data_IF_609901927869
#
_entry.id   IF_609901927869
#
_cell.length_a   1.000
_cell.length_b   1.000
_cell.length_c   1.000
_cell.angle_alpha   90.00
_cell.angle_beta   90.00
_cell.angle_gamma   90.00
#
_symmetry.space_group_name_H-M   'P 1'
#
loop_
_entity.id
_entity.type
_entity.pdbx_description
1 polymer ?
#
# COMPACT_ATOMS: atom_id res chain seq x y z
N UNK A 1 15.09 25.72 -0.09
CA UNK A 1 15.20 25.20 1.08
C UNK A 1 14.48 24.90 1.97
N UNK A 2 13.36 25.69 2.43
CA UNK A 2 11.82 24.92 3.30
C UNK A 2 11.18 24.07 2.61
N UNK A 3 10.57 24.03 1.38
CA UNK A 3 10.07 23.36 0.96
C UNK A 3 10.42 21.85 0.81
N UNK A 4 11.53 21.74 0.54
CA UNK A 4 12.55 20.08 0.52
C UNK A 4 12.84 19.61 1.81
N UNK A 5 12.57 20.27 2.84
CA UNK A 5 12.99 19.91 4.13
C UNK A 5 11.65 19.99 4.58
N UNK A 6 10.46 20.34 4.45
CA UNK A 6 8.58 19.90 4.86
C UNK A 6 8.82 18.98 4.21
N UNK A 7 8.87 18.94 2.71
CA UNK A 7 8.82 17.37 2.04
C UNK A 7 9.56 15.81 2.86
N UNK A 8 10.87 16.19 3.21
CA UNK A 8 11.25 14.98 3.97
C UNK A 8 10.78 14.80 5.52
N UNK A 9 10.27 15.74 5.73
CA UNK A 9 9.80 15.81 7.33
C UNK A 9 8.75 15.26 7.33
N UNK A 10 7.59 15.74 6.14
CA UNK A 10 6.20 14.99 5.78
C UNK A 10 6.38 13.56 5.67
N UNK A 11 7.22 13.14 4.56
CA UNK A 11 7.50 11.95 4.16
C UNK A 11 8.04 10.79 5.01
N UNK A 12 9.07 10.98 6.06
CA UNK A 12 9.61 10.89 7.24
C UNK A 12 8.46 10.44 8.67
N UNK A 13 7.87 11.57 8.50
CA UNK A 13 6.65 10.70 9.44
C UNK A 13 5.81 10.37 9.10
N UNK A 14 5.29 10.13 7.69
CA UNK A 14 3.91 9.42 7.58
C UNK A 14 4.88 7.96 6.96
N UNK A 15 5.67 7.71 6.66
CA UNK A 15 6.49 6.29 7.07
C UNK A 15 6.97 5.81 8.30
N UNK A 16 7.33 6.73 9.08
CA UNK A 16 7.00 6.25 10.58
C UNK A 16 5.40 6.08 11.09
N UNK A 17 5.01 6.57 10.70
CA UNK A 17 3.73 6.48 11.22
C UNK A 17 2.78 4.93 10.90
N UNK A 18 3.27 4.78 9.38
CA UNK A 18 2.76 3.63 8.65
C UNK A 18 3.59 2.31 9.43
N UNK A 19 4.86 2.41 9.93
CA UNK A 19 5.72 1.39 10.14
C UNK A 19 5.06 0.98 11.73
N UNK A 20 4.87 1.90 12.52
CA UNK A 20 4.17 2.10 14.11
C UNK A 20 2.82 1.12 13.95
N UNK A 21 2.15 2.08 12.73
CA UNK A 21 0.64 1.12 13.31
C UNK A 21 0.93 -0.39 12.44
N UNK A 22 1.59 -0.40 11.19
CA UNK A 22 2.11 -2.00 11.02
C UNK A 22 2.48 -2.71 12.24
N UNK A 23 3.48 -2.39 12.93
CA UNK A 23 3.82 -3.18 13.91
C UNK A 23 2.96 -3.48 15.11
N UNK A 24 1.99 -2.94 15.65
CA UNK A 24 0.72 -2.70 16.66
C UNK A 24 -0.21 -3.70 15.52
N UNK A 25 -0.35 -3.24 14.74
CA UNK A 25 -1.81 -3.93 14.33
C UNK A 25 -1.21 -5.69 13.46
N UNK A 26 0.12 -5.72 13.28
CA UNK A 26 0.79 -7.19 12.82
C UNK A 26 -0.25 -8.47 13.61
N UNK A 27 -0.48 -8.38 15.25
CA UNK A 27 -1.21 -9.31 15.67
C UNK A 27 -2.72 -9.60 15.69
N UNK A 28 -3.37 -8.46 14.60
CA UNK A 28 -4.85 -8.61 14.81
C UNK A 28 -5.40 -9.06 12.94
N UNK A 29 -4.29 -9.34 13.13
CA UNK A 29 -4.20 -10.07 11.61
C UNK A 29 -4.61 -9.18 9.95
N UNK A 30 -4.11 -9.76 9.00
CA UNK A 30 -3.83 -8.88 7.46
C UNK A 30 -5.26 -8.12 7.46
N UNK A 31 -6.35 -8.09 7.63
CA UNK A 31 -7.65 -6.93 7.38
C UNK A 31 -7.12 -6.01 7.92
N UNK A 32 -6.98 -5.90 9.66
CA UNK A 32 -6.59 -4.85 10.34
C UNK A 32 -5.41 -4.05 9.87
N UNK A 33 -4.32 -5.02 9.79
CA UNK A 33 -2.65 -4.21 9.60
C UNK A 33 -3.04 -3.71 7.80
N UNK A 34 -3.77 -4.21 6.92
CA UNK A 34 -3.71 -3.96 5.75
C UNK A 34 -4.10 -2.94 5.03
N UNK A 35 -5.82 -3.02 5.83
CA UNK A 35 -6.05 -1.38 6.04
C UNK A 35 -5.59 0.03 6.51
N UNK A 36 -5.21 -0.53 7.62
CA UNK A 36 -3.78 0.62 8.08
C UNK A 36 -3.16 1.24 7.13
N UNK A 37 -2.57 0.27 6.48
CA UNK A 37 -1.32 0.42 5.38
C UNK A 37 -1.83 1.22 4.00
N UNK A 38 -3.02 0.69 4.06
CA UNK A 38 -3.77 1.93 2.75
C UNK A 38 -4.24 2.88 3.09
N UNK A 39 -4.62 3.21 4.53
CA UNK A 39 -5.27 4.47 4.67
C UNK A 39 -3.81 5.30 4.74
N UNK A 40 -2.76 4.91 5.44
CA UNK A 40 -1.80 5.82 5.51
C UNK A 40 -1.06 6.50 4.50
N UNK A 41 -1.36 4.84 3.37
CA UNK A 41 -0.73 5.52 1.50
C UNK A 41 -1.69 6.52 1.01
N UNK A 42 -2.81 6.59 1.44
CA UNK A 42 -4.10 7.46 0.75
C UNK A 42 -3.96 9.09 1.09
N UNK A 43 -3.47 8.98 2.67
CA UNK A 43 -3.76 10.01 3.13
C UNK A 43 -2.42 10.61 3.18
N UNK A 44 -1.32 10.09 2.77
CA UNK A 44 0.30 10.56 2.30
C UNK A 44 -0.25 11.21 0.69
N UNK A 45 -0.41 10.31 0.14
CA UNK A 45 -0.45 11.12 -1.20
C UNK A 45 -1.75 12.08 -1.49
N UNK A 46 -3.04 12.07 -0.79
CA UNK A 46 -4.07 13.32 -0.89
C UNK A 46 -3.18 14.51 0.31
N UNK A 47 -2.55 13.99 0.78
CA UNK A 47 -2.22 15.01 1.85
C UNK A 47 -0.94 15.80 2.06
N UNK A 48 0.48 14.95 1.57
CA UNK A 48 1.41 15.44 1.50
C UNK A 48 2.08 15.31 -0.29
N UNK A 49 1.18 14.96 -1.24
CA UNK A 49 1.49 14.53 -2.32
C UNK A 49 2.26 13.50 -3.25
N UNK A 50 2.48 13.45 -4.45
CA UNK A 50 1.97 11.81 -5.33
C UNK A 50 3.79 11.87 -4.95
N UNK A 51 4.92 12.88 -4.86
CA UNK A 51 5.75 12.08 -4.07
C UNK A 51 6.43 12.14 -2.83
N UNK A 52 5.94 12.06 -1.96
CA UNK A 52 5.43 11.16 -0.83
C UNK A 52 4.87 10.02 -0.97
N UNK A 53 3.91 10.14 -1.33
CA UNK A 53 3.02 8.54 -1.74
C UNK A 53 4.19 7.78 -1.87
N UNK A 54 4.48 7.95 -3.25
CA UNK A 54 5.60 6.81 -4.27
C UNK A 54 6.63 6.58 -3.07
N UNK A 55 7.40 7.23 -2.66
CA UNK A 55 8.25 7.19 -1.31
C UNK A 55 8.17 5.96 -0.55
N UNK A 56 6.95 6.60 0.29
CA UNK A 56 5.88 5.37 1.22
C UNK A 56 6.05 4.37 0.43
N UNK A 57 5.38 4.31 -0.33
CA UNK A 57 4.73 3.40 -1.14
C UNK A 57 5.97 2.12 -1.71
N UNK A 58 6.74 2.69 -1.79
CA UNK A 58 8.36 1.99 -2.11
C UNK A 58 9.27 1.52 -1.24
N UNK A 59 9.11 2.39 -0.36
CA UNK A 59 9.90 2.10 1.22
C UNK A 59 9.48 0.92 2.17
N UNK A 60 7.77 1.50 2.55
CA UNK A 60 7.87 0.43 3.38
C UNK A 60 7.85 -0.57 3.65
N UNK A 61 7.36 -1.56 2.28
CA UNK A 61 7.46 -3.14 2.56
C UNK A 61 8.50 -3.26 2.83
N UNK A 62 9.84 -2.82 2.87
CA UNK A 62 11.54 -2.99 2.37
C UNK A 62 11.68 -2.83 3.80
N UNK A 63 11.15 -1.89 4.61
CA UNK A 63 10.95 -1.53 6.12
C UNK A 63 10.29 -2.84 7.03
N UNK A 64 9.24 -3.02 6.41
CA UNK A 64 8.31 -4.22 6.89
C UNK A 64 8.79 -5.66 6.89
N UNK A 65 9.51 -5.83 5.63
CA UNK A 65 10.38 -7.08 5.86
C UNK A 65 11.65 -6.68 6.77
N UNK A 66 12.58 -5.85 6.41
CA UNK A 66 13.49 -6.00 7.74
C UNK A 66 13.13 -5.91 9.46
N UNK A 67 11.86 -5.80 9.18
CA UNK A 67 11.17 -5.68 10.67
C UNK A 67 10.54 -6.91 11.18
N UNK A 68 10.97 -7.86 10.38
CA UNK A 68 9.79 -8.99 10.22
C UNK A 68 8.47 -9.19 10.50
N UNK A 69 7.51 -7.72 10.10
CA UNK A 69 6.56 -8.02 9.66
C UNK A 69 6.23 -8.55 8.14
N UNK A 70 6.35 -8.57 7.47
CA UNK A 70 6.37 -8.98 6.20
C UNK A 70 7.15 -10.72 5.97
N UNK A 71 6.44 -11.46 5.93
CA UNK A 71 7.03 -12.96 5.95
C UNK A 71 7.95 -13.18 4.50
N UNK A 72 8.18 -12.28 4.02
CA UNK A 72 8.45 -13.17 2.56
C UNK A 72 8.90 -12.14 2.19
N UNK A 73 10.55 -12.57 1.29
CA UNK A 73 11.30 -11.53 0.29
C UNK A 73 10.57 -11.23 -1.16
N UNK A 74 10.23 -12.29 -1.16
CA UNK A 74 10.08 -12.67 -2.85
C UNK A 74 8.26 -11.69 -2.98
N UNK A 75 7.78 -11.10 -2.25
CA UNK A 75 6.41 -10.56 -2.03
C UNK A 75 6.66 -9.12 -2.29
N UNK A 76 7.73 -8.48 -1.39
CA UNK A 76 8.68 -7.04 -1.17
C UNK A 76 7.98 -6.24 -2.68
N UNK A 77 8.66 -6.90 -3.72
CA UNK A 77 8.93 -6.01 -4.99
C UNK A 77 7.55 -5.90 -5.18
N UNK A 78 6.85 -6.91 -5.38
CA UNK A 78 5.20 -6.93 -5.74
C UNK A 78 4.80 -6.19 -4.54
N UNK A 79 4.51 -6.33 -3.49
CA UNK A 79 3.31 -5.31 -3.05
C UNK A 79 3.95 -3.69 -3.39
N UNK A 80 5.33 -3.10 -3.38
CA UNK A 80 6.05 -2.15 -3.98
C UNK A 80 5.34 -1.62 -4.91
N UNK A 81 5.35 -2.44 -5.78
CA UNK A 81 4.43 -1.85 -7.08
C UNK A 81 2.90 -1.98 -7.11
N UNK A 82 2.08 -2.85 -6.52
CA UNK A 82 0.74 -2.68 -5.92
C UNK A 82 0.57 -1.53 -4.79
N UNK A 83 1.85 -1.11 -4.15
CA UNK A 83 1.44 0.43 -3.25
C UNK A 83 1.79 1.48 -4.39
N UNK A 84 2.67 1.25 -4.84
CA UNK A 84 3.14 2.34 -5.98
C UNK A 84 1.61 3.02 -6.90
N UNK A 85 1.22 1.67 -7.82
CA UNK A 85 -0.11 1.87 -8.65
C UNK A 85 -1.19 2.39 -7.89
N UNK A 86 -1.34 1.94 -6.05
CA UNK A 86 -2.84 2.59 -5.85
C UNK A 86 -2.68 4.10 -5.65
N UNK A 87 -1.67 4.42 -4.95
CA UNK A 87 -1.35 5.69 -4.60
C UNK A 87 -1.12 7.24 -5.94
N UNK A 88 -0.57 6.09 -7.46
CA UNK A 88 -0.72 6.55 -8.62
C UNK A 88 -1.94 6.95 -9.11
N UNK A 89 -2.71 5.83 -8.87
CA UNK A 89 -4.38 6.10 -9.66
C UNK A 89 -5.26 7.18 -8.91
N UNK A 90 -4.46 7.07 -7.64
CA UNK A 90 -5.47 7.85 -6.50
C UNK A 90 -5.26 9.30 -6.52
N UNK A 91 -3.88 9.25 -6.79
CA UNK A 91 -3.41 11.36 -6.99
C UNK A 91 -3.87 11.55 -8.34
N UNK A 92 -3.98 10.26 -9.37
CA UNK A 92 -4.36 11.00 -10.88
C UNK A 92 -5.11 11.22 -11.28
N UNK A 93 -6.59 10.38 -10.46
CA UNK A 93 -7.75 10.67 -10.71
C UNK A 93 -8.68 11.60 -9.67
N UNK A 94 -7.93 11.92 -8.56
CA UNK A 94 -8.66 12.52 -7.47
C UNK A 94 -8.59 14.28 -7.95
N UNK A 95 -9.90 14.86 -7.64
CA UNK A 95 -9.83 15.76 -8.09
C UNK A 95 -10.60 16.99 -6.93
N UNK A 96 -11.48 18.26 -7.68
CA UNK A 96 -12.07 18.94 -6.49
C UNK A 96 -13.25 18.36 -5.50
N UNK A 97 -13.81 17.77 -6.84
CA UNK A 97 -14.88 17.25 -6.63
C UNK A 97 -15.03 15.72 -5.99
N UNK A 98 -15.98 15.81 -4.78
CA UNK A 98 -16.24 14.37 -4.32
C UNK A 98 -16.06 12.86 -4.93
N UNK A 99 -17.07 13.05 -5.50
CA UNK A 99 -17.42 11.77 -6.56
C UNK A 99 -16.43 11.54 -7.30
N UNK A 100 -14.98 12.29 -7.74
CA UNK A 100 -13.77 12.49 -8.76
C UNK A 100 -12.57 11.57 -7.36
N UNK A 101 -12.97 11.93 -6.08
CA UNK A 101 -12.53 11.49 -4.86
C UNK A 101 -12.61 9.80 -4.92
N UNK A 102 -14.25 9.75 -4.85
CA UNK A 102 -14.78 8.02 -4.92
C UNK A 102 -14.37 7.71 -6.23
N UNK A 103 -14.76 7.77 -6.83
CA UNK A 103 -14.31 7.16 -8.40
C UNK A 103 -12.66 6.70 -7.90
N UNK A 104 -11.74 8.04 -8.09
CA UNK A 104 -10.38 7.47 -7.52
C UNK A 104 -10.18 6.33 -6.45
N UNK A 105 -10.84 6.58 -5.53
CA UNK A 105 -10.82 5.55 -4.35
C UNK A 105 -10.68 4.14 -5.16
N UNK A 106 -12.02 3.99 -5.80
CA UNK A 106 -12.47 2.66 -6.07
C UNK A 106 -11.70 2.07 -7.61
N UNK A 107 -10.65 3.38 -8.13
CA UNK A 107 -10.39 2.64 -9.28
C UNK A 107 -8.85 2.10 -8.71
N UNK A 108 -8.64 3.17 -7.57
CA UNK A 108 -7.03 2.75 -7.17
C UNK A 108 -6.81 1.47 -6.37
N UNK A 109 -8.15 0.80 -5.67
CA UNK A 109 -8.56 -0.11 -5.09
C UNK A 109 -8.50 -1.66 -6.34
N UNK A 110 -9.30 -1.42 -7.10
CA UNK A 110 -9.21 -2.40 -8.58
C UNK A 110 -7.95 -2.67 -9.19
N UNK A 111 -7.26 -1.30 -8.96
CA UNK A 111 -5.92 -1.10 -10.08
C UNK A 111 -4.75 -2.21 -9.02
N UNK A 112 -5.08 -1.58 -7.30
CA UNK A 112 -4.02 -2.53 -6.73
C UNK A 112 -4.06 -3.86 -6.88
N UNK A 113 -5.78 -4.31 -6.48
CA UNK A 113 -5.93 -5.75 -6.45
C UNK A 113 -5.56 -6.56 -7.68
N UNK A 114 -6.11 -6.13 -8.85
CA UNK A 114 -5.82 -6.47 -10.13
C UNK A 114 -4.38 -6.79 -10.50
N UNK A 115 -3.32 -5.82 -10.20
CA UNK A 115 -1.93 -5.80 -10.18
C UNK A 115 -1.22 -7.05 -9.12
N UNK A 116 -1.86 -6.77 -8.18
CA UNK A 116 -1.22 -7.96 -6.91
C UNK A 116 -0.98 -9.03 -7.01
N UNK A 117 -2.43 -9.38 -7.46
CA UNK A 117 -2.81 -10.94 -7.94
C UNK A 117 -2.62 -10.81 -9.14
N UNK A 118 -2.31 -10.34 -10.48
CA UNK A 118 -2.05 -10.92 -11.36
C UNK A 118 -0.46 -10.93 -11.08
N UNK A 119 0.42 -9.86 -10.71
CA UNK A 119 1.79 -10.49 -10.45
C UNK A 119 2.41 -11.48 -9.60
N UNK A 120 0.95 -12.09 -8.66
CA UNK A 120 1.44 -13.04 -7.57
C UNK A 120 0.94 -14.39 -8.32
N UNK A 121 -0.15 -14.64 -8.91
CA UNK A 121 -0.77 -15.93 -9.56
C UNK A 121 -0.07 -16.27 -10.51
N UNK A 122 0.03 -15.20 -11.71
CA UNK A 122 0.61 -15.27 -12.88
C UNK A 122 2.34 -15.65 -13.05
N UNK A 123 3.14 -14.93 -12.24
CA UNK A 123 4.42 -14.39 -12.29
C UNK A 123 4.96 -14.99 -11.28
N UNK A 124 4.80 -15.20 -10.00
CA UNK A 124 5.64 -16.18 -8.51
C UNK A 124 5.11 -17.24 -8.65
N UNK A 125 4.02 -17.49 -8.89
CA UNK A 125 3.56 -19.05 -8.79
C UNK A 125 2.85 -19.53 -10.07
N UNK A 126 3.18 -19.06 -11.10
CA UNK A 126 3.37 -19.45 -12.63
C UNK A 126 4.54 -19.32 -12.97
N UNK A 127 4.76 -18.09 -13.64
CA UNK A 127 6.39 -18.52 -14.80
C UNK A 127 7.42 -18.57 -13.72
N UNK A 128 7.22 -18.18 -12.61
CA UNK A 128 8.31 -18.35 -11.80
C UNK A 128 8.29 -19.45 -10.83
N UNK A 129 7.42 -19.98 -10.59
CA UNK A 129 7.25 -21.19 -9.65
C UNK A 129 8.10 -22.25 -9.88
N UNK A 130 8.64 -22.68 -10.76
CA UNK A 130 9.77 -24.07 -10.87
C UNK A 130 11.04 -23.28 -10.71
N UNK A 131 11.44 -22.48 -11.14
CA UNK A 131 12.76 -21.77 -10.78
C UNK A 131 12.94 -21.35 -9.35
N UNK A 132 12.23 -20.96 -8.44
CA UNK A 132 11.88 -20.73 -7.32
C UNK A 132 12.31 -21.93 -6.39
N UNK A 133 10.95 -22.54 -7.04
CA UNK A 133 11.20 -24.22 -5.88
C UNK A 133 12.17 -25.01 -6.38
N UNK A 134 12.87 -25.09 -6.83
CA UNK A 134 14.16 -25.54 -7.29
C UNK A 134 15.30 -24.75 -6.57
N UNK A 135 15.22 -23.59 -5.95
CA UNK A 135 16.03 -23.00 -5.50
C UNK A 135 15.81 -22.81 -3.71
N UNK A 136 14.89 -22.98 -3.36
CA UNK A 136 14.18 -23.52 -2.07
C UNK A 136 13.72 -22.22 -2.00
N UNK A 137 13.33 -21.05 -2.75
CA UNK A 137 12.86 -19.50 -2.06
C UNK A 137 11.19 -19.78 -2.37
N UNK A 138 10.76 -20.69 -3.12
CA UNK A 138 9.53 -20.64 -2.82
C UNK A 138 9.02 -22.68 -2.08
N UNK A 139 8.00 -22.24 -1.30
CA UNK A 139 7.70 -23.93 -0.65
C UNK A 139 6.19 -24.25 -1.55
N UNK A 140 5.77 -25.67 -1.92
CA UNK A 140 4.60 -25.87 -2.28
C UNK A 140 3.72 -25.10 -1.36
N UNK A 141 2.78 -25.43 -0.34
CA UNK A 141 2.12 -24.64 0.44
C UNK A 141 1.87 -23.01 -0.18
N UNK A 142 2.96 -22.83 -0.65
CA UNK A 142 2.85 -21.17 -0.79
C UNK A 142 2.00 -20.99 -1.95
N UNK A 143 1.86 -21.79 -3.24
CA UNK A 143 1.34 -21.41 -3.97
C UNK A 143 -0.18 -21.30 -4.32
N UNK A 144 -0.92 -21.70 -3.24
CA UNK A 144 -2.23 -21.55 -3.13
C UNK A 144 -2.08 -20.36 -1.98
N UNK A 145 -1.22 -20.54 -0.64
CA UNK A 145 -1.68 -19.41 0.41
C UNK A 145 -1.11 -18.06 -0.44
N UNK A 146 -0.25 -17.97 -1.18
CA UNK A 146 0.16 -16.52 -1.61
C UNK A 146 -1.03 -16.08 -2.88
N UNK A 147 -1.60 -16.40 -3.41
CA UNK A 147 -2.73 -16.25 -4.15
C UNK A 147 -3.84 -15.86 -3.32
N UNK A 148 -4.63 -16.42 -2.19
CA UNK A 148 -4.95 -15.85 -1.24
C UNK A 148 -5.46 -15.06 -0.84
N UNK A 149 -3.78 -14.87 0.03
CA UNK A 149 -3.67 -13.69 0.50
C UNK A 149 -3.10 -12.44 -0.16
N UNK A 150 -2.76 -12.48 -1.65
CA UNK A 150 -3.26 -11.34 -2.29
C UNK A 150 -4.16 -11.37 -3.47
N UNK A 151 -5.53 -11.83 -3.27
CA UNK A 151 -7.02 -11.85 -3.99
C UNK A 151 -7.09 -10.88 -2.95
N UNK A 152 -8.49 -11.63 -3.14
CA UNK A 152 -9.88 -10.32 -2.57
C UNK A 152 -9.37 -9.63 -1.23
N UNK A 153 -8.93 -10.43 -0.28
CA UNK A 153 -8.40 -9.76 1.04
C UNK A 153 -7.75 -7.84 0.45
N UNK A 154 -7.34 -8.27 -0.70
CA UNK A 154 -6.17 -7.14 -0.75
C UNK A 154 -7.36 -5.64 -1.10
N UNK A 155 -8.41 -6.21 -1.96
CA UNK A 155 -9.18 -4.96 -2.19
C UNK A 155 -10.47 -4.85 -0.88
N UNK A 156 -10.40 -5.77 -0.08
CA UNK A 156 -11.07 -5.43 0.75
C UNK A 156 -10.38 -4.66 1.85
N UNK A 157 -9.25 -4.73 1.84
CA UNK A 157 -8.20 -4.02 2.80
C UNK A 157 -8.13 -2.75 2.36
N UNK A 158 -7.94 -2.69 0.75
CA UNK A 158 -7.42 -0.96 0.00
C UNK A 158 -8.88 -0.06 -0.06
N UNK A 159 -9.99 -0.84 -0.32
CA UNK A 159 -10.94 -0.07 0.18
C UNK A 159 -11.49 0.59 1.03
N UNK A 160 -11.47 -0.25 2.63
CA UNK A 160 -11.73 0.11 3.83
C UNK A 160 -10.73 1.11 3.81
N UNK A 161 -9.29 1.61 3.89
CA UNK A 161 -8.10 2.18 3.98
C UNK A 161 -8.20 3.51 3.27
N UNK A 162 -8.34 3.45 1.79
CA UNK A 162 -8.71 4.67 1.37
C UNK A 162 -9.93 5.17 1.61
N UNK A 163 -11.03 4.80 1.69
CA UNK A 163 -12.49 4.90 2.79
C UNK A 163 -12.15 6.23 3.76
N UNK A 164 -11.20 5.60 4.53
CA UNK A 164 -10.66 5.82 6.35
C UNK A 164 -10.56 7.04 5.41
N UNK A 165 -9.11 7.07 4.40
CA UNK A 165 -8.24 8.43 4.33
C UNK A 165 -9.43 9.26 3.44
N UNK A 166 -10.40 9.20 3.19
CA UNK A 166 -11.06 10.42 2.57
C UNK A 166 -12.19 10.84 3.19
N UNK A 167 -12.36 10.19 4.65
CA UNK A 167 -12.95 11.22 5.59
C UNK A 167 -11.73 11.78 6.88
N UNK A 168 -10.77 11.38 6.68
CA UNK A 168 -9.68 11.67 7.13
C UNK A 168 -8.91 13.15 6.84
N UNK A 169 -8.64 12.69 5.62
CA UNK A 169 -7.80 14.03 4.82
C UNK A 169 -8.51 15.30 4.61
N UNK A 170 -9.52 15.88 4.62
CA UNK A 170 -10.50 16.87 4.94
C UNK A 170 -10.70 17.38 6.18
N UNK A 171 -10.53 16.97 7.08
CA UNK A 171 -10.37 16.95 8.65
C UNK A 171 -8.61 17.53 9.14
N UNK A 172 -7.67 16.64 8.10
CA UNK A 172 -6.27 17.00 8.59
C UNK A 172 -5.72 18.16 7.48
N UNK A 173 -6.14 18.61 6.48
CA UNK A 173 -6.23 20.01 5.68
C UNK A 173 -7.07 20.87 6.56
N UNK A 174 -7.78 21.04 7.17
CA UNK A 174 -8.77 22.05 8.05
C UNK A 174 -7.71 22.51 9.28
N UNK A 175 -7.66 21.29 9.82
CA UNK A 175 -7.13 21.27 11.45
C UNK A 175 -5.24 22.00 10.86
N UNK A 176 -4.81 21.66 10.34
CA UNK A 176 -3.09 22.34 9.81
C UNK A 176 -3.03 23.21 8.66
N UNK A 177 -4.58 23.61 8.19
CA UNK A 177 -4.54 24.82 7.65
C UNK A 177 -3.72 24.93 5.83
N UNK A 178 -3.97 23.81 5.56
CA UNK A 178 -3.25 23.41 4.54
C UNK A 178 -4.48 23.32 3.58
N UNK A 179 -4.31 24.84 2.54
CA UNK A 179 -5.64 24.74 1.72
C UNK A 179 -5.08 23.48 0.06
#
# INVERSE_FOLDING_TARGET
>A
MKKRILWITETAAMLALLMVLQALTKPLGQLVTGSCVNAVLAVTVLFCGLGSGITVALISPVCAYLLGIAPQVLTVPVIMLGNAAFVAVLRLVSGKQIWKNVLAWLAAALCKFTLLYALVKYGICGILAEGLLAQGLLKTPMLTALPATFGAMQLVTALIGGGLALLLVPVLKKALRKN
#
